data_IF_739562236577
#
_entry.id   IF_739562236577
#
_cell.length_a   1.000
_cell.length_b   1.000
_cell.length_c   1.000
_cell.angle_alpha   90.00
_cell.angle_beta   90.00
_cell.angle_gamma   90.00
#
_symmetry.space_group_name_H-M   'P 1'
#
loop_
_entity.id
_entity.type
_entity.pdbx_description
1 polymer ?
#
# COMPACT_ATOMS: atom_id res chain seq x y z
N UNK A 1 -4.55 -25.76 2.82
CA UNK A 1 -4.67 -25.93 1.91
C UNK A 1 -4.15 -23.86 0.80
N UNK A 2 -3.72 -24.07 0.00
CA UNK A 2 -2.65 -22.99 -0.66
C UNK A 2 -3.60 -22.69 -1.39
N UNK A 3 -4.46 -21.80 -1.33
CA UNK A 3 -5.23 -21.06 -2.30
C UNK A 3 -4.24 -20.25 -2.89
N UNK A 4 -3.45 -20.41 -3.70
CA UNK A 4 -2.86 -19.88 -5.27
C UNK A 4 -3.67 -19.07 -6.13
N UNK A 5 -4.48 -18.07 -5.19
CA UNK A 5 -5.19 -17.07 -6.47
C UNK A 5 -4.45 -16.22 -7.17
N UNK A 6 -4.08 -16.61 -8.39
CA UNK A 6 -2.85 -15.77 -9.45
C UNK A 6 -3.94 -14.62 -9.42
N UNK A 7 -3.99 -13.44 -8.68
CA UNK A 7 -4.44 -12.05 -8.82
C UNK A 7 -3.95 -11.48 -10.14
N UNK A 8 -4.54 -11.55 -11.20
CA UNK A 8 -3.74 -11.52 -12.49
C UNK A 8 -4.62 -10.21 -12.67
N UNK A 9 -3.43 -9.34 -13.19
CA UNK A 9 -4.16 -7.62 -13.71
C UNK A 9 -4.42 -7.50 -15.29
N UNK A 10 -5.35 -7.19 -15.02
CA UNK A 10 -6.26 -6.50 -16.71
C UNK A 10 -5.46 -5.56 -17.51
N UNK A 11 -4.67 -4.72 -16.77
CA UNK A 11 -3.86 -3.53 -17.08
C UNK A 11 -3.01 -3.23 -15.83
N UNK A 12 -1.60 -2.73 -16.71
CA UNK A 12 -0.99 -1.54 -15.75
C UNK A 12 -0.04 -0.83 -16.31
N UNK A 13 0.53 0.26 -15.88
CA UNK A 13 0.87 1.23 -16.21
C UNK A 13 0.94 2.75 -15.77
N UNK A 14 1.93 3.65 -15.89
CA UNK A 14 2.01 4.74 -15.73
C UNK A 14 0.98 6.08 -16.18
N UNK A 15 0.74 6.42 -15.16
CA UNK A 15 -0.07 7.89 -15.04
C UNK A 15 0.36 9.16 -14.16
N UNK A 16 0.87 9.87 -14.96
CA UNK A 16 1.78 10.35 -14.51
C UNK A 16 2.43 10.26 -13.23
N UNK A 17 2.68 10.79 -11.97
CA UNK A 17 3.25 10.11 -11.26
C UNK A 17 2.61 8.61 -10.50
N UNK A 18 1.15 8.45 -11.02
CA UNK A 18 0.88 7.04 -10.24
C UNK A 18 1.36 5.73 -11.44
N UNK A 19 1.87 4.75 -10.83
CA UNK A 19 1.47 3.86 -10.88
C UNK A 19 0.19 3.06 -10.76
N UNK A 20 -0.45 2.91 -12.04
CA UNK A 20 -1.76 2.18 -12.03
C UNK A 20 -1.59 0.62 -12.38
N UNK A 21 -2.42 0.03 -11.54
CA UNK A 21 -2.81 -1.49 -11.39
C UNK A 21 -4.73 -1.99 -11.44
N UNK A 22 -4.93 -2.08 -12.61
CA UNK A 22 -6.30 -2.44 -12.94
C UNK A 22 -6.91 -4.38 -12.50
N UNK A 23 -7.27 -3.95 -11.51
CA UNK A 23 -7.67 -5.26 -11.47
C UNK A 23 -9.18 -6.23 -11.96
N UNK A 24 -9.76 -7.20 -11.64
CA UNK A 24 -11.31 -6.97 -11.95
C UNK A 24 -11.99 -6.70 -10.87
N UNK A 25 -11.46 -6.57 -9.45
CA UNK A 25 -12.56 -6.02 -8.45
C UNK A 25 -11.87 -4.61 -7.76
N UNK A 26 -10.84 -4.37 -8.24
CA UNK A 26 -10.72 -2.71 -8.18
C UNK A 26 -9.59 -2.28 -8.82
N UNK A 27 -9.36 -0.84 -9.08
CA UNK A 27 -7.88 -0.44 -9.33
C UNK A 27 -7.04 0.14 -8.72
N UNK A 28 -6.02 -0.01 -8.52
CA UNK A 28 -5.01 0.85 -7.54
C UNK A 28 -3.99 1.58 -7.97
N UNK A 29 -3.86 2.76 -7.12
CA UNK A 29 -3.19 3.83 -7.77
C UNK A 29 -1.70 3.79 -6.88
N UNK A 30 -0.79 3.83 -7.37
CA UNK A 30 0.24 3.77 -6.41
C UNK A 30 1.28 4.93 -6.56
N UNK A 31 1.57 5.59 -5.77
CA UNK A 31 2.63 6.74 -6.09
C UNK A 31 4.06 7.05 -5.63
N UNK A 32 4.76 5.85 -6.28
CA UNK A 32 6.15 5.67 -5.69
C UNK A 32 7.26 6.68 -6.19
N UNK A 33 8.47 7.49 -5.56
CA UNK A 33 9.52 8.03 -6.10
C UNK A 33 9.44 8.20 -7.47
N UNK A 34 10.54 8.63 -8.07
CA UNK A 34 10.71 9.54 -9.21
C UNK A 34 11.90 8.29 -9.04
N UNK A 35 11.81 7.03 -10.25
CA UNK A 35 12.51 6.32 -10.95
C UNK A 35 12.86 5.36 -9.83
N UNK A 36 12.10 4.57 -8.94
CA UNK A 36 12.22 3.99 -7.94
C UNK A 36 11.72 2.58 -8.71
N UNK A 37 12.20 1.76 -8.30
CA UNK A 37 12.44 0.53 -8.58
C UNK A 37 10.77 -0.40 -8.20
N UNK A 38 10.25 -0.67 -8.90
CA UNK A 38 8.56 -1.24 -8.73
C UNK A 38 8.54 -2.24 -7.62
N UNK A 39 9.39 -3.24 -7.93
CA UNK A 39 9.45 -4.40 -7.48
C UNK A 39 10.25 -4.38 -6.17
N UNK A 40 10.94 -3.02 -5.50
CA UNK A 40 11.11 -2.72 -4.19
C UNK A 40 10.96 -1.68 -3.33
N UNK A 41 10.00 -1.16 -3.64
CA UNK A 41 9.47 -0.47 -3.35
C UNK A 41 8.63 -0.78 -1.56
N UNK A 42 9.47 0.01 -0.85
CA UNK A 42 8.78 0.09 0.64
C UNK A 42 7.89 0.86 1.42
N UNK A 43 7.96 2.19 1.01
CA UNK A 43 6.94 2.71 1.43
C UNK A 43 6.41 3.69 -0.11
N UNK A 44 4.69 3.47 0.12
CA UNK A 44 4.00 4.31 -0.89
C UNK A 44 2.67 4.63 -0.43
N UNK A 45 2.27 5.89 -1.05
CA UNK A 45 0.79 6.04 -0.93
C UNK A 45 0.08 5.41 -1.98
N UNK A 46 -1.11 4.37 -1.80
CA UNK A 46 -2.41 4.09 -2.80
C UNK A 46 -3.63 4.61 -2.24
N UNK A 47 -4.32 4.86 -3.63
CA UNK A 47 -5.67 5.08 -3.69
C UNK A 47 -6.13 3.62 -4.31
N UNK A 48 -7.22 2.77 -3.78
CA UNK A 48 -7.93 2.13 -4.21
C UNK A 48 -9.57 2.54 -4.66
N UNK A 49 -9.63 2.09 -5.53
CA UNK A 49 -11.82 2.64 -6.35
C UNK A 49 -11.64 0.84 -6.30
N UNK A 50 -13.34 0.69 -5.57
CA UNK A 50 -13.47 -0.39 -5.72
C UNK A 50 -15.04 -0.62 -7.42
N UNK A 51 -14.90 -1.65 -7.31
CA UNK A 51 -16.26 -1.49 -8.35
C UNK A 51 -17.31 -0.94 -8.06
N UNK A 52 -17.46 -0.91 -6.78
CA UNK A 52 -19.15 -0.18 -6.33
C UNK A 52 -18.70 1.61 -6.36
N UNK A 53 -17.65 2.34 -7.24
CA UNK A 53 -16.82 3.35 -7.29
C UNK A 53 -16.50 4.07 -6.01
N UNK A 54 -16.89 3.17 -4.96
CA UNK A 54 -16.02 4.17 -3.26
C UNK A 54 -14.45 3.74 -3.71
N UNK A 55 -13.83 5.45 -3.29
CA UNK A 55 -12.58 5.64 -3.54
C UNK A 55 -11.69 5.31 -1.54
N UNK A 56 -10.79 5.03 -1.89
CA UNK A 56 -9.96 4.57 -0.30
C UNK A 56 -8.86 5.05 -0.09
N UNK A 57 -7.76 5.27 0.75
CA UNK A 57 -6.42 5.18 0.64
C UNK A 57 -5.86 4.66 1.87
N UNK A 58 -4.60 3.90 1.52
CA UNK A 58 -3.89 4.09 2.61
C UNK A 58 -2.39 4.54 2.43
N UNK A 59 -1.46 4.10 3.71
CA UNK A 59 0.19 4.29 3.69
C UNK A 59 0.61 2.74 3.40
N UNK A 60 1.02 2.29 2.36
CA UNK A 60 1.70 0.90 3.13
C UNK A 60 3.39 1.37 3.20
N UNK A 61 3.87 0.57 4.25
CA UNK A 61 5.38 -0.07 4.41
C UNK A 61 5.64 -1.22 4.42
N UNK A 62 6.61 -1.46 4.64
CA UNK A 62 7.14 -2.98 4.76
C UNK A 62 7.67 -2.86 6.42
N UNK A 63 7.36 -3.79 6.65
CA UNK A 63 8.29 -4.25 7.64
C UNK A 63 9.41 -3.51 8.08
N UNK A 64 10.75 -4.26 7.31
CA UNK A 64 11.79 -3.62 7.12
C UNK A 64 12.18 -2.22 7.12
N UNK A 65 11.20 -1.35 6.64
CA UNK A 65 10.74 0.05 5.68
C UNK A 65 10.79 0.56 7.34
N UNK A 66 9.64 0.06 8.48
CA UNK A 66 9.42 0.34 9.53
C UNK A 66 10.95 1.05 10.62
N UNK A 67 11.29 -0.37 10.69
CA UNK A 67 12.27 -0.51 11.13
C UNK A 67 13.57 0.34 11.21
N UNK A 68 14.10 0.77 9.86
CA UNK A 68 14.90 1.51 8.93
C UNK A 68 14.65 2.94 9.37
N UNK A 69 13.35 3.05 9.48
CA UNK A 69 13.09 4.66 10.01
C UNK A 69 12.97 4.82 11.55
N UNK A 70 12.58 3.74 12.12
CA UNK A 70 12.94 3.86 13.58
C UNK A 70 14.09 4.11 13.95
N UNK A 71 15.21 3.58 12.89
CA UNK A 71 16.56 3.26 13.44
C UNK A 71 17.03 4.50 13.24
N UNK A 72 16.51 5.22 11.98
CA UNK A 72 16.82 6.72 11.43
C UNK A 72 16.83 7.67 12.61
N UNK A 73 15.67 7.82 12.99
CA UNK A 73 14.75 8.46 14.08
C UNK A 73 15.63 8.27 15.22
N UNK A 74 16.34 7.38 15.37
CA UNK A 74 17.30 7.05 16.82
C UNK A 74 18.29 8.24 16.66
N UNK A 75 17.49 8.71 18.20
CA UNK A 75 18.72 9.74 19.05
C UNK A 75 18.14 11.42 18.01
N UNK A 76 17.09 11.20 17.60
CA UNK A 76 16.64 13.00 17.17
C UNK A 76 15.29 13.04 18.24
N UNK A 77 14.52 13.97 17.91
CA UNK A 77 13.37 14.03 18.18
C UNK A 77 12.06 13.03 17.75
N UNK A 78 12.03 13.15 16.93
CA UNK A 78 11.05 12.24 16.04
C UNK A 78 10.50 11.06 16.43
N UNK A 79 9.38 10.81 16.93
CA UNK A 79 8.66 9.66 17.61
C UNK A 79 9.35 9.50 18.65
N UNK A 80 9.58 10.09 19.34
CA UNK A 80 10.37 9.80 20.97
C UNK A 80 12.18 9.56 20.29
N UNK A 81 12.68 9.89 19.75
CA UNK A 81 13.40 8.86 19.25
C UNK A 81 14.02 7.61 18.74
N UNK A 82 12.82 7.52 17.81
CA UNK A 82 12.18 6.47 17.05
C UNK A 82 11.91 5.12 17.76
N UNK A 83 11.01 5.58 19.10
CA UNK A 83 10.68 4.59 19.86
C UNK A 83 9.16 4.01 19.15
N UNK A 84 8.49 4.89 18.48
CA UNK A 84 7.24 4.09 17.75
C UNK A 84 7.46 4.51 16.40
N UNK A 85 6.41 3.90 15.67
CA UNK A 85 6.37 4.30 14.23
C UNK A 85 4.62 4.57 13.94
N UNK A 86 3.99 5.60 13.77
CA UNK A 86 2.85 5.86 13.36
C UNK A 86 1.90 6.57 12.45
N UNK A 87 0.81 6.03 11.73
CA UNK A 87 0.60 6.81 10.48
C UNK A 87 -0.89 6.72 10.57
N UNK A 88 -2.25 7.44 10.39
CA UNK A 88 -3.37 6.96 10.61
C UNK A 88 -3.94 5.69 9.67
N UNK A 89 -3.87 5.73 8.10
CA UNK A 89 -3.95 4.79 7.76
C UNK A 89 -2.85 3.77 6.79
N UNK A 90 -2.20 3.61 7.73
CA UNK A 90 -0.82 2.50 7.81
C UNK A 90 -1.52 1.13 7.47
N UNK A 91 -0.66 0.41 6.38
CA UNK A 91 -0.87 -0.85 6.49
C UNK A 91 0.69 -1.64 6.15
N UNK A 92 1.17 -2.56 7.31
CA UNK A 92 2.77 -2.86 7.06
C UNK A 92 2.39 -4.25 6.39
N UNK A 93 3.27 -4.61 5.38
CA UNK A 93 3.30 -5.84 4.68
C UNK A 93 4.46 -6.54 4.86
N UNK A 94 4.93 -7.51 4.30
CA UNK A 94 6.07 -8.20 5.07
C UNK A 94 7.13 -7.75 3.81
N UNK A 95 6.56 -7.88 2.66
CA UNK A 95 7.40 -8.34 1.43
C UNK A 95 7.54 -6.53 0.13
N UNK A 96 8.65 -6.01 -0.02
CA UNK A 96 8.47 -4.82 -0.66
C UNK A 96 7.94 -5.12 -2.22
N UNK A 97 7.49 -3.98 -3.04
CA UNK A 97 7.18 -3.98 -4.15
C UNK A 97 5.49 -4.08 -4.69
N UNK A 98 5.37 -3.47 -5.69
CA UNK A 98 3.34 -3.28 -5.87
C UNK A 98 3.01 -4.05 -6.78
N UNK A 99 3.20 -5.38 -6.92
CA UNK A 99 2.64 -6.40 -7.16
C UNK A 99 2.38 -7.09 -5.94
N UNK A 100 3.44 -7.67 -4.75
CA UNK A 100 2.93 -8.15 -3.44
C UNK A 100 1.86 -7.09 -2.93
N UNK A 101 2.20 -5.88 -2.87
CA UNK A 101 0.89 -4.75 -1.90
C UNK A 101 -0.13 -5.09 -2.91
N UNK A 102 -0.69 -5.40 -4.31
CA UNK A 102 -1.28 -5.59 -5.03
C UNK A 102 -2.16 -7.04 -4.64
N UNK A 103 -1.45 -7.97 -4.37
CA UNK A 103 -1.81 -9.32 -3.84
C UNK A 103 -2.56 -9.19 -2.12
N UNK A 104 -1.67 -7.97 -1.42
CA UNK A 104 -2.45 -8.24 -0.06
C UNK A 104 -3.66 -7.21 -0.28
N UNK A 105 -3.65 -6.08 -1.03
CA UNK A 105 -4.88 -5.52 -1.14
C UNK A 105 -6.19 -6.40 -1.76
N UNK A 106 -5.74 -7.07 -2.56
CA UNK A 106 -6.91 -8.31 -3.10
C UNK A 106 -7.20 -9.18 -1.98
N UNK A 107 -6.40 -9.88 -1.13
CA UNK A 107 -6.71 -11.03 -0.16
C UNK A 107 -7.41 -10.19 0.79
N UNK A 108 -7.23 -8.48 1.34
CA UNK A 108 -8.07 -8.30 2.50
C UNK A 108 -9.70 -7.58 1.69
N UNK A 109 -9.84 -7.51 0.56
CA UNK A 109 -11.05 -7.49 0.00
C UNK A 109 -11.56 -9.24 -0.22
N UNK A 110 -10.62 -9.81 -0.89
CA UNK A 110 -11.65 -11.26 -0.34
C UNK A 110 -11.90 -11.91 0.79
N UNK A 111 -11.26 -11.36 1.91
CA UNK A 111 -11.24 -11.47 3.06
C UNK A 111 -12.41 -10.80 3.96
N UNK A 112 -12.65 -9.67 3.09
CA UNK A 112 -13.94 -8.25 4.06
C UNK A 112 -13.01 -7.33 4.71
N UNK A 113 -11.76 -7.84 4.68
CA UNK A 113 -10.91 -6.89 6.25
C UNK A 113 -10.80 -5.41 5.05
N UNK A 114 -11.17 -5.10 4.20
CA UNK A 114 -10.49 -3.70 3.81
C UNK A 114 -11.04 -2.87 4.08
N UNK A 115 -12.22 -2.71 4.51
CA UNK A 115 -13.16 -1.50 5.17
C UNK A 115 -12.12 -0.99 6.69
N UNK A 116 -11.79 -2.12 7.20
CA UNK A 116 -11.36 -1.98 8.83
C UNK A 116 -9.69 -1.53 8.55
N UNK A 117 -9.19 -1.52 7.41
CA UNK A 117 -7.67 -1.13 7.64
C UNK A 117 -7.72 0.15 6.34
N UNK A 118 -8.42 0.38 5.12
CA UNK A 118 -8.49 1.78 4.81
C UNK A 118 -9.47 2.49 5.15
N UNK A 119 -8.59 3.86 4.58
CA UNK A 119 -9.22 5.19 4.94
C UNK A 119 -10.47 5.21 3.70
N UNK A 120 -11.51 5.61 4.05
CA UNK A 120 -12.68 5.93 2.82
C UNK A 120 -12.33 7.68 2.43
N UNK A 121 -12.38 7.47 1.65
CA UNK A 121 -12.25 8.83 1.15
C UNK A 121 -13.89 9.47 0.83
N UNK A 122 -13.69 10.75 1.72
CA UNK A 122 -15.13 11.06 1.75
C UNK A 122 -15.01 12.59 1.18
N UNK A 123 -16.01 12.70 -0.11
CA UNK A 123 -15.22 14.22 -0.66
C UNK A 123 -16.15 15.13 0.10
N UNK A 124 -15.49 15.86 0.77
CA UNK A 124 -15.95 17.63 1.83
C UNK A 124 -16.27 18.32 0.65
#
# INVERSE_FOLDING_TARGET
>A
MSCSTSFEAIERGWDKPWYRIRMEDFDASFLPSDGEDLDEVCNVDVFVTLKNGSRWTATVFTVVEVERLMRLWAGTDEALGGRYFWVSDGLIVRDPGIDNMTTVIAGLIENGEFSEIFQRVINA
#
